data_IF_410859858050
#
_entry.id   IF_410859858050
#
_cell.length_a   1.000
_cell.length_b   1.000
_cell.length_c   1.000
_cell.angle_alpha   90.00
_cell.angle_beta   90.00
_cell.angle_gamma   90.00
#
_symmetry.space_group_name_H-M   'P 1'
#
loop_
_entity.id
_entity.type
_entity.pdbx_description
1 polymer ?
#
# COMPACT_ATOMS: atom_id res chain seq x y z
N UNK A 1 70.35 33.37 -2.49
CA UNK A 1 69.55 32.83 -3.21
C UNK A 1 69.31 31.34 -2.60
N UNK A 2 68.26 30.71 -2.03
CA UNK A 2 67.37 30.20 -2.01
C UNK A 2 66.00 30.45 -1.16
N UNK A 3 65.35 30.13 -1.53
CA UNK A 3 63.91 30.59 -1.31
C UNK A 3 63.32 29.13 -0.61
N UNK A 4 62.66 29.22 0.44
CA UNK A 4 61.86 28.04 1.20
C UNK A 4 60.77 28.19 0.87
N UNK A 5 60.17 27.25 0.23
CA UNK A 5 58.41 27.42 0.25
C UNK A 5 57.51 26.69 1.10
N UNK A 6 56.62 27.25 1.57
CA UNK A 6 56.00 26.94 2.55
C UNK A 6 54.58 26.53 1.99
N UNK A 7 54.53 25.46 1.90
CA UNK A 7 53.49 24.53 1.52
C UNK A 7 51.66 24.53 2.24
N UNK A 8 50.93 25.27 1.78
CA UNK A 8 49.81 25.28 2.79
C UNK A 8 49.23 23.85 2.17
N UNK A 9 49.18 23.14 3.22
CA UNK A 9 48.26 22.42 2.61
C UNK A 9 46.69 22.04 3.49
N UNK A 10 46.00 22.75 2.71
CA UNK A 10 44.47 22.26 2.56
C UNK A 10 44.05 21.17 2.70
N UNK A 11 43.21 20.49 3.93
CA UNK A 11 42.54 19.51 4.11
C UNK A 11 41.21 20.25 4.41
N UNK A 12 40.82 19.23 2.77
CA UNK A 12 39.69 19.17 2.17
C UNK A 12 38.76 18.49 3.04
N UNK A 13 37.92 19.15 4.14
CA UNK A 13 36.60 18.21 4.62
C UNK A 13 35.62 17.69 4.06
N UNK A 14 35.55 16.76 3.62
CA UNK A 14 34.13 16.29 2.64
C UNK A 14 33.36 15.69 3.93
N UNK A 15 32.43 16.62 3.90
CA UNK A 15 31.09 16.16 5.08
C UNK A 15 30.27 15.17 3.76
N UNK A 16 30.39 13.84 4.51
CA UNK A 16 29.54 12.85 4.13
C UNK A 16 28.37 13.37 4.75
N UNK A 17 27.23 13.97 3.72
CA UNK A 17 25.70 13.85 3.90
C UNK A 17 25.64 12.10 4.43
N UNK A 18 25.44 11.78 5.86
CA UNK A 18 24.23 10.55 6.15
C UNK A 18 23.04 10.89 6.05
N UNK A 19 22.56 10.53 4.49
CA UNK A 19 21.08 10.17 4.40
C UNK A 19 20.12 9.18 5.17
N UNK A 20 20.18 9.68 6.36
CA UNK A 20 19.37 9.42 7.17
C UNK A 20 18.32 8.00 6.67
N UNK A 21 19.19 7.27 6.54
CA UNK A 21 17.81 5.79 6.16
C UNK A 21 16.54 6.19 6.96
N UNK A 22 15.13 5.88 6.07
CA UNK A 22 13.53 6.47 6.93
C UNK A 22 14.20 4.82 7.38
N UNK A 23 13.45 5.02 8.90
CA UNK A 23 13.15 3.75 9.66
C UNK A 23 12.23 2.88 8.96
N UNK A 24 12.72 1.64 8.91
CA UNK A 24 11.97 0.54 8.23
C UNK A 24 10.42 0.76 8.54
N UNK A 25 9.30 0.85 7.93
CA UNK A 25 7.88 0.47 8.52
C UNK A 25 8.03 -0.97 9.17
N UNK A 26 7.30 -0.65 10.35
CA UNK A 26 6.98 -1.98 10.88
C UNK A 26 5.20 -2.04 10.47
N UNK A 27 5.06 -3.35 10.46
CA UNK A 27 3.50 -3.64 9.87
C UNK A 27 2.59 -3.61 11.03
N UNK A 28 2.91 -3.74 12.33
CA UNK A 28 2.15 -3.27 12.95
C UNK A 28 1.68 -2.11 13.23
N UNK A 29 2.33 -0.93 12.84
CA UNK A 29 1.88 0.27 12.70
C UNK A 29 0.78 -0.02 11.61
N UNK A 30 0.03 -0.99 10.47
CA UNK A 30 -1.18 -0.75 9.97
C UNK A 30 -2.07 -1.50 10.46
N UNK A 31 -1.84 -1.81 11.92
CA UNK A 31 -2.98 -2.29 12.60
C UNK A 31 -4.28 -1.39 12.62
N UNK A 32 -4.24 0.18 12.13
CA UNK A 32 -5.44 0.45 11.90
C UNK A 32 -6.44 0.71 10.95
N UNK A 33 -5.67 -0.34 10.08
CA UNK A 33 -6.86 -0.75 9.24
C UNK A 33 -7.88 -2.27 9.19
N UNK A 34 -7.40 -3.15 9.97
CA UNK A 34 -7.99 -4.00 10.63
C UNK A 34 -9.76 -3.86 11.23
N UNK A 35 -10.49 -4.57 10.83
CA UNK A 35 -11.93 -4.43 10.95
C UNK A 35 -12.73 -5.01 9.69
N UNK A 36 -13.94 -4.98 10.02
CA UNK A 36 -15.03 -5.46 8.66
C UNK A 36 -15.38 -3.97 7.81
N UNK A 37 -15.32 -4.40 7.00
CA UNK A 37 -15.50 -2.78 5.96
C UNK A 37 -16.67 -2.76 5.25
N UNK A 38 -17.84 -1.96 4.91
CA UNK A 38 -18.58 -2.26 3.92
C UNK A 38 -18.80 -0.42 2.90
N UNK A 39 -19.12 -0.79 2.28
CA UNK A 39 -18.97 0.11 0.83
C UNK A 39 -20.37 0.27 0.13
N UNK A 40 -21.03 0.88 -0.41
CA UNK A 40 -22.02 0.99 -1.06
C UNK A 40 -21.66 2.08 -2.65
N UNK A 41 -21.60 1.50 -3.93
CA UNK A 41 -21.17 2.54 -5.13
C UNK A 41 -21.69 1.94 -6.44
N UNK A 42 -20.98 2.56 -7.33
CA UNK A 42 -21.31 2.73 -8.44
C UNK A 42 -20.92 1.24 -8.95
N UNK A 43 -19.55 0.77 -8.66
CA UNK A 43 -19.16 -0.71 -8.68
C UNK A 43 -20.12 -1.86 -8.00
N UNK A 44 -20.14 -1.10 -7.38
CA UNK A 44 -21.12 -2.87 -6.39
C UNK A 44 -21.10 -2.83 -5.12
N UNK A 45 -21.60 -3.16 -3.78
CA UNK A 45 -21.82 -3.23 -2.86
C UNK A 45 -20.74 -4.41 -2.70
N UNK A 46 -19.30 -3.47 -1.36
CA UNK A 46 -17.84 -4.20 -1.18
C UNK A 46 -17.93 -4.79 0.16
N UNK A 47 -17.13 -5.26 0.62
CA UNK A 47 -17.56 -5.51 1.56
C UNK A 47 -15.84 -6.06 1.69
N UNK A 48 -14.65 -5.94 2.96
CA UNK A 48 -13.29 -5.64 3.28
C UNK A 48 -13.37 -6.87 4.58
N UNK A 49 -12.40 -7.48 4.93
CA UNK A 49 -12.05 -8.09 5.86
C UNK A 49 -10.40 -8.68 6.32
N UNK A 50 -10.23 -7.37 6.94
CA UNK A 50 -8.86 -7.03 7.49
C UNK A 50 -8.63 -7.74 8.94
N UNK A 51 -7.72 -8.68 8.97
CA UNK A 51 -7.02 -8.96 10.05
C UNK A 51 -6.27 -8.05 10.89
N UNK A 52 -6.18 -8.33 12.34
CA UNK A 52 -4.94 -7.70 12.84
C UNK A 52 -3.69 -8.32 12.43
N UNK A 53 -2.16 -7.50 12.50
CA UNK A 53 -1.07 -8.11 12.08
C UNK A 53 -1.06 -9.29 12.99
N UNK A 54 -0.47 -9.98 12.71
CA UNK A 54 0.01 -11.40 13.10
C UNK A 54 1.06 -11.98 12.43
N UNK A 55 2.47 -11.91 13.63
CA UNK A 55 3.75 -12.46 13.10
C UNK A 55 3.84 -11.19 12.11
N UNK A 56 4.47 -11.97 11.01
CA UNK A 56 5.07 -11.03 10.04
C UNK A 56 3.97 -10.71 8.71
N UNK A 57 2.59 -10.86 8.74
CA UNK A 57 1.51 -10.75 7.99
C UNK A 57 0.37 -9.96 8.78
N UNK A 58 -0.63 -9.45 7.72
CA UNK A 58 -2.14 -9.08 7.27
C UNK A 58 -2.88 -9.45 6.49
N UNK A 59 -4.13 -9.62 7.24
CA UNK A 59 -4.74 -10.57 5.89
C UNK A 59 -6.00 -9.81 5.12
N UNK A 60 -6.61 -10.04 4.13
CA UNK A 60 -7.27 -9.25 3.87
C UNK A 60 -8.20 -10.41 3.08
N UNK A 61 -9.48 -10.60 3.15
CA UNK A 61 -10.44 -10.76 1.97
C UNK A 61 -11.48 -10.19 1.52
N UNK A 62 -11.78 -9.61 0.60
CA UNK A 62 -12.28 -8.81 -0.13
C UNK A 62 -13.97 -9.14 -0.87
N UNK A 63 -14.89 -8.89 -1.59
CA UNK A 63 -15.85 -9.28 -2.23
C UNK A 63 -16.74 -8.10 -2.26
N UNK A 64 -16.72 -8.06 -4.19
CA UNK A 64 -17.58 -7.23 -4.47
C UNK A 64 -19.11 -7.87 -5.25
N UNK A 65 -20.18 -7.55 -5.04
CA UNK A 65 -21.48 -7.60 -5.31
C UNK A 65 -22.19 -6.71 -6.04
N UNK A 66 -22.56 -6.87 -7.30
CA UNK A 66 -23.89 -5.86 -7.65
C UNK A 66 -25.06 -6.86 -8.41
N UNK A 67 -25.78 -6.64 -8.03
CA UNK A 67 -27.38 -6.91 -8.52
C UNK A 67 -27.77 -8.41 -7.49
N UNK A 68 -27.42 -8.36 -6.51
CA UNK A 68 -27.48 -10.11 -6.03
C UNK A 68 -26.50 -10.66 -6.67
N UNK A 69 -25.65 -10.54 -7.42
CA UNK A 69 -24.55 -11.69 -8.03
C UNK A 69 -23.00 -10.81 -7.98
N UNK A 70 -22.01 -11.86 -7.76
CA UNK A 70 -20.74 -11.63 -7.68
C UNK A 70 -20.33 -11.27 -8.60
N UNK A 71 -19.67 -9.94 -8.61
CA UNK A 71 -18.56 -9.48 -9.57
C UNK A 71 -16.96 -10.15 -9.79
N UNK A 72 -16.76 -10.01 -8.76
CA UNK A 72 -15.13 -10.19 -8.42
C UNK A 72 -14.97 -10.52 -6.30
N UNK A 73 -14.02 -11.48 -6.39
CA UNK A 73 -13.03 -11.58 -4.87
C UNK A 73 -11.87 -10.75 -4.87
N UNK A 74 -11.45 -10.51 -3.89
CA UNK A 74 -9.64 -10.37 -3.88
C UNK A 74 -9.23 -11.04 -2.48
N UNK A 75 -8.36 -11.69 -3.15
CA UNK A 75 -7.25 -12.27 -1.35
C UNK A 75 -5.94 -11.57 -1.66
N UNK A 76 -6.37 -10.55 -0.48
CA UNK A 76 -4.47 -9.56 -0.04
C UNK A 76 -4.20 -9.91 1.24
N UNK A 77 -2.94 -10.40 1.04
CA UNK A 77 -1.42 -9.96 2.17
C UNK A 77 -1.21 -8.99 2.37
N UNK A 78 -0.33 -8.83 3.05
CA UNK A 78 0.70 -7.29 3.61
C UNK A 78 1.52 -8.38 4.10
N UNK A 79 3.05 -7.95 3.75
CA UNK A 79 4.02 -9.09 4.42
C UNK A 79 4.77 -8.05 4.51
N UNK A 80 5.83 -8.45 6.00
CA UNK A 80 6.76 -7.37 6.44
C UNK A 80 8.32 -7.76 5.68
N UNK A 81 8.75 -7.21 4.73
CA UNK A 81 10.01 -7.40 4.21
C UNK A 81 10.91 -7.01 4.37
N UNK A 82 12.24 -6.99 4.41
CA UNK A 82 13.24 -5.90 5.01
C UNK A 82 13.61 -4.89 4.50
N UNK A 83 12.83 -4.58 3.96
CA UNK A 83 12.51 -3.12 2.78
C UNK A 83 11.28 -2.15 3.82
N UNK A 84 10.70 -2.91 4.47
CA UNK A 84 9.17 -2.20 4.44
C UNK A 84 7.71 -3.54 4.38
N UNK A 85 6.61 -2.91 4.95
CA UNK A 85 5.22 -3.91 3.70
C UNK A 85 5.40 -4.28 2.69
N UNK A 86 4.80 -4.68 2.33
CA UNK A 86 4.70 -5.21 0.59
C UNK A 86 2.96 -5.67 0.83
N UNK A 87 2.39 -4.98 -0.15
CA UNK A 87 0.84 -5.64 0.12
C UNK A 87 1.05 -6.30 -1.57
N UNK A 88 0.83 -8.07 -1.48
CA UNK A 88 0.46 -8.45 -2.48
C UNK A 88 -1.21 -9.11 -2.57
N UNK A 89 -1.42 -8.47 -3.44
CA UNK A 89 -2.62 -8.97 -4.11
C UNK A 89 -3.36 -9.81 -5.47
N UNK A 90 -4.19 -10.29 -5.12
CA UNK A 90 -4.96 -11.48 -6.48
C UNK A 90 -6.39 -11.18 -6.42
N UNK A 91 -7.14 -11.21 -7.61
CA UNK A 91 -8.46 -10.62 -7.94
C UNK A 91 -9.00 -11.97 -8.43
N UNK A 92 -10.38 -12.71 -8.32
CA UNK A 92 -10.69 -13.96 -8.39
C UNK A 92 -11.98 -13.37 -8.79
N UNK A 93 -12.53 -14.11 -10.36
CA UNK A 93 -13.71 -14.27 -10.50
C UNK A 93 -14.76 -14.99 -9.97
N UNK A 94 -16.09 -15.42 -10.07
CA UNK A 94 -16.77 -16.13 -9.85
C UNK A 94 -16.44 -17.82 -9.85
N UNK A 95 -16.44 -18.56 -8.74
CA UNK A 95 -16.02 -19.90 -8.66
C UNK A 95 -13.98 -20.14 -8.38
N UNK A 96 -13.76 -18.82 -7.95
CA UNK A 96 -12.31 -19.33 -7.45
C UNK A 96 -11.10 -19.24 -8.80
N UNK A 97 -11.62 -18.42 -9.93
CA UNK A 97 -10.79 -18.14 -10.88
C UNK A 97 -9.34 -17.39 -10.78
N UNK A 98 -8.56 -17.47 -10.47
CA UNK A 98 -7.37 -16.01 -10.41
C UNK A 98 -7.45 -15.33 -11.72
N UNK A 99 -7.35 -14.15 -11.78
CA UNK A 99 -7.12 -13.63 -12.91
C UNK A 99 -5.45 -13.23 -13.32
N UNK A 100 -4.61 -13.05 -12.17
CA UNK A 100 -3.49 -12.79 -11.87
C UNK A 100 -2.64 -14.51 -12.59
N UNK A 101 -0.89 -14.63 -13.19
CA UNK A 101 -0.84 -15.85 -12.57
C UNK A 101 -0.13 -16.54 -11.35
N UNK A 102 -0.02 -17.46 -11.39
CA UNK A 102 0.25 -18.40 -10.31
C UNK A 102 1.05 -18.01 -8.75
N UNK A 103 2.21 -17.29 -9.33
CA UNK A 103 3.52 -16.90 -9.05
C UNK A 103 3.56 -15.29 -8.90
N UNK A 104 2.97 -14.60 -9.56
CA UNK A 104 2.48 -13.27 -9.97
C UNK A 104 0.98 -12.42 -9.36
N UNK A 105 1.32 -12.15 -7.54
CA UNK A 105 0.41 -11.52 -7.74
C UNK A 105 0.76 -10.29 -7.97
N UNK A 106 -0.10 -9.16 -7.72
CA UNK A 106 0.24 -7.59 -8.36
C UNK A 106 1.34 -7.38 -6.62
N UNK A 107 1.91 -6.82 -6.56
CA UNK A 107 2.61 -6.16 -5.43
C UNK A 107 2.93 -4.94 -5.25
N UNK A 108 2.61 -3.63 -4.73
CA UNK A 108 2.75 -2.79 -3.98
C UNK A 108 3.10 -2.91 -2.56
N UNK A 109 4.48 -1.93 -2.60
CA UNK A 109 5.32 -0.98 -1.50
C UNK A 109 4.88 -0.28 -0.96
N UNK A 110 5.07 -0.55 0.45
CA UNK A 110 4.03 0.56 1.64
C UNK A 110 5.51 1.73 0.91
N UNK A 111 4.92 3.03 0.40
CA UNK A 111 5.17 4.29 -0.32
C UNK A 111 5.16 5.15 0.88
N UNK A 112 3.88 5.07 1.81
CA UNK A 112 3.51 6.38 2.79
C UNK A 112 2.86 5.50 3.77
N UNK A 113 3.37 6.14 5.36
CA UNK A 113 2.54 6.31 6.32
C UNK A 113 2.28 7.12 7.48
N UNK A 114 1.75 7.02 7.95
CA UNK A 114 1.43 8.40 8.89
C UNK A 114 0.28 7.45 10.27
N UNK A 115 -0.02 8.07 11.15
CA UNK A 115 -1.19 7.46 12.32
C UNK A 115 -2.08 6.55 11.68
N UNK A 116 -2.88 7.44 11.06
CA UNK A 116 -4.05 6.69 10.46
C UNK A 116 -4.15 7.06 8.66
N UNK A 117 -2.99 6.46 7.77
CA UNK A 117 -2.82 6.99 6.47
C UNK A 117 -1.61 5.81 6.50
N UNK A 118 -2.11 4.98 4.77
CA UNK A 118 -1.24 3.81 4.27
C UNK A 118 -1.39 4.16 3.14
N UNK A 119 -0.52 4.46 2.12
CA UNK A 119 -0.44 4.23 0.60
C UNK A 119 0.87 3.20 0.14
N UNK A 120 0.15 2.31 -0.58
CA UNK A 120 0.68 1.47 -1.12
C UNK A 120 0.72 1.43 -2.90
N UNK A 121 1.78 1.30 -2.83
CA UNK A 121 1.93 1.94 -5.10
C UNK A 121 2.72 0.95 -5.67
N UNK A 122 2.02 0.27 -6.46
CA UNK A 122 2.86 -0.93 -7.53
C UNK A 122 4.68 -0.33 -8.13
N UNK A 123 5.36 -0.94 -8.45
CA UNK A 123 6.63 -0.38 -8.75
C UNK A 123 6.54 0.05 -9.99
N UNK A 124 5.92 0.16 -11.04
CA UNK A 124 5.51 0.49 -12.09
C UNK A 124 4.53 1.96 -12.35
N UNK A 125 4.49 2.22 -11.24
CA UNK A 125 3.60 3.44 -11.02
C UNK A 125 2.40 3.77 -11.35
N UNK A 126 1.65 2.62 -11.88
CA UNK A 126 0.46 2.88 -12.65
C UNK A 126 -0.85 2.70 -11.94
N UNK A 127 -0.66 2.16 -10.78
CA UNK A 127 -1.45 1.58 -9.93
C UNK A 127 -1.23 2.13 -8.26
N UNK A 128 -2.27 3.02 -7.36
CA UNK A 128 -1.40 2.84 -6.06
C UNK A 128 -3.14 2.60 -5.06
N UNK A 129 -3.18 2.76 -4.09
CA UNK A 129 -4.24 2.62 -3.04
C UNK A 129 -3.55 2.86 -1.61
N UNK A 130 -4.89 4.48 -1.17
CA UNK A 130 -4.70 4.37 0.00
C UNK A 130 -5.77 4.49 0.91
N UNK A 131 -5.30 3.68 2.06
CA UNK A 131 -5.86 3.61 2.83
C UNK A 131 -6.00 4.66 4.27
N UNK A 132 -7.21 5.59 4.41
CA UNK A 132 -7.27 6.40 5.71
C UNK A 132 -8.42 6.17 6.77
N UNK A 133 -7.99 5.89 8.26
CA UNK A 133 -8.91 5.58 8.85
C UNK A 133 -9.47 7.28 9.57
N UNK A 134 -10.77 7.45 9.14
CA UNK A 134 -11.23 8.72 9.21
C UNK A 134 -12.02 8.78 10.93
N UNK A 135 -12.15 7.78 11.41
CA UNK A 135 -13.36 7.21 12.62
C UNK A 135 -12.81 6.21 12.99
N UNK A 136 -13.39 5.75 14.23
CA UNK A 136 -13.35 4.02 14.55
C UNK A 136 -14.14 3.28 13.54
N UNK A 137 -15.14 3.76 13.41
CA UNK A 137 -15.82 3.33 12.58
C UNK A 137 -16.19 3.79 10.69
N UNK A 138 -15.16 4.60 10.33
CA UNK A 138 -15.21 4.92 9.13
C UNK A 138 -13.74 5.16 8.15
N UNK A 139 -13.63 4.19 7.07
CA UNK A 139 -12.47 4.77 6.47
C UNK A 139 -12.70 4.65 5.30
N UNK A 140 -11.56 5.69 4.61
CA UNK A 140 -11.66 6.00 2.77
C UNK A 140 -10.73 5.19 2.30
N UNK A 141 -10.81 4.59 1.11
CA UNK A 141 -9.69 3.74 0.52
C UNK A 141 -9.88 4.36 -1.05
N UNK A 142 -8.62 5.43 -1.14
CA UNK A 142 -8.67 5.66 -3.03
C UNK A 142 -8.08 4.99 -3.67
N UNK A 143 -7.98 4.20 -4.84
CA UNK A 143 -7.63 4.06 -6.00
C UNK A 143 -7.08 4.83 -6.72
N UNK A 144 -6.51 4.79 -7.16
CA UNK A 144 -5.84 5.77 -8.65
C UNK A 144 -5.03 4.87 -9.35
N UNK A 145 -5.54 5.20 -10.68
CA UNK A 145 -4.98 4.28 -11.61
C UNK A 145 -4.83 4.92 -13.17
N UNK A 146 -3.91 4.20 -13.65
CA UNK A 146 -3.86 5.11 -15.29
C UNK A 146 -5.27 4.06 -15.77
N UNK A 147 -6.31 4.58 -16.95
CA UNK A 147 -7.03 3.96 -18.11
C UNK A 147 -5.68 3.37 -19.33
N UNK A 148 -6.68 2.96 -20.02
CA UNK A 148 -5.96 2.48 -21.45
C UNK A 148 -5.48 3.92 -22.22
N UNK A 149 -5.71 5.14 -21.93
CA UNK A 149 -5.17 5.95 -22.33
C UNK A 149 -4.38 6.63 -21.65
N UNK A 150 -3.79 5.97 -20.36
CA UNK A 150 -2.49 6.66 -19.68
C UNK A 150 -3.18 7.60 -18.93
N UNK A 151 -4.48 8.04 -18.74
CA UNK A 151 -5.12 8.99 -18.24
C UNK A 151 -5.45 8.87 -16.42
N UNK A 152 -5.11 9.48 -15.49
CA UNK A 152 -5.69 9.07 -14.12
C UNK A 152 -6.80 9.01 -13.41
N UNK A 153 -7.08 7.87 -13.44
CA UNK A 153 -8.42 8.03 -12.93
C UNK A 153 -8.58 7.65 -11.83
N UNK A 154 -9.02 8.58 -10.36
CA UNK A 154 -9.03 8.48 -9.34
C UNK A 154 -10.68 7.40 -8.85
N UNK A 155 -10.95 6.65 -7.59
CA UNK A 155 -11.96 6.08 -7.70
C UNK A 155 -11.77 5.76 -6.03
N UNK A 156 -13.02 6.70 -5.08
CA UNK A 156 -13.37 6.50 -3.93
C UNK A 156 -14.20 5.44 -3.27
N UNK A 157 -13.86 5.22 -2.34
CA UNK A 157 -14.52 4.08 -0.97
C UNK A 157 -14.69 4.68 -0.25
N UNK A 158 -16.32 4.89 0.43
CA UNK A 158 -16.14 5.60 1.85
C UNK A 158 -16.57 4.19 2.46
N UNK A 159 -15.59 3.52 3.13
CA UNK A 159 -16.33 2.27 4.19
C UNK A 159 -16.69 2.88 5.74
N UNK A 160 -17.63 2.11 6.14
CA UNK A 160 -18.33 1.93 7.02
C UNK A 160 -17.96 1.05 8.22
N UNK A 161 -17.46 0.61 9.29
CA UNK A 161 -17.62 -0.98 9.93
C UNK A 161 -18.56 -1.41 10.45
N UNK A 162 -18.89 -3.10 9.53
CA UNK A 162 -19.57 -3.87 9.93
C UNK A 162 -19.24 -4.33 11.12
N UNK A 163 -20.68 -5.04 12.25
CA UNK A 163 -20.66 -5.63 13.42
C UNK A 163 -20.13 -6.85 13.20
#
# INVERSE_FOLDING_TARGET
>A
MKNVSIGCFLFLLVSASAFGQAPVRNIKDLSFMAGKWVTQGVWGDMEENWSEPMGNSMMCSYRCVKNGKVVFYEFIVVEQMPAGPVMKLRHFSPGNIAWEDKDKPYEYPLIFLDDNVARFERPDQKTSLTFQRLAPDKMKVILERQDKDGKWVQDEFNYVASK
#
